data_IF_104073879264
#
_entry.id   IF_104073879264
#
_cell.length_a   1.000
_cell.length_b   1.000
_cell.length_c   1.000
_cell.angle_alpha   90.00
_cell.angle_beta   90.00
_cell.angle_gamma   90.00
#
_symmetry.space_group_name_H-M   'P 1'
#
loop_
_entity.id
_entity.type
_entity.pdbx_description
1 polymer ?
#
# COMPACT_ATOMS: atom_id res chain seq x y z
N UNK A 1 -18.33 2.03 31.02
CA UNK A 1 -19.54 1.48 30.96
C UNK A 1 -19.82 0.01 30.81
N UNK A 2 -19.88 -0.70 31.92
CA UNK A 2 -19.96 -1.85 31.36
C UNK A 2 -21.13 -2.59 30.76
N UNK A 3 -21.00 -3.05 29.36
CA UNK A 3 -21.78 -3.73 28.58
C UNK A 3 -21.60 -5.13 28.78
N UNK A 4 -22.94 -5.60 29.53
CA UNK A 4 -22.98 -7.10 29.89
C UNK A 4 -23.49 -7.98 28.62
N UNK A 5 -22.34 -8.94 28.35
CA UNK A 5 -22.57 -10.23 27.63
C UNK A 5 -24.22 -10.83 28.64
N UNK A 6 -24.99 -10.75 26.77
CA UNK A 6 -25.96 -11.89 27.28
C UNK A 6 -25.58 -12.95 26.41
N UNK A 7 -26.04 -14.31 27.28
CA UNK A 7 -25.70 -15.76 27.32
C UNK A 7 -26.83 -15.78 25.73
N UNK A 8 -27.15 -16.14 24.99
CA UNK A 8 -27.59 -16.77 23.79
C UNK A 8 -27.86 -18.37 24.24
N UNK A 9 -28.92 -18.49 25.01
CA UNK A 9 -29.93 -19.59 25.37
C UNK A 9 -29.43 -20.34 24.52
N UNK A 10 -28.95 -21.77 24.35
CA UNK A 10 -29.20 -22.74 23.35
C UNK A 10 -30.89 -23.33 24.04
N UNK A 11 -31.58 -23.09 23.16
CA UNK A 11 -32.52 -23.71 23.32
C UNK A 11 -32.62 -24.92 22.25
N UNK A 12 -31.84 -25.98 23.56
CA UNK A 12 -32.33 -27.36 23.03
C UNK A 12 -33.89 -27.81 21.73
N UNK A 13 -33.65 -28.34 20.50
CA UNK A 13 -34.38 -28.62 19.72
C UNK A 13 -35.05 -30.02 20.76
N UNK A 14 -36.17 -29.84 21.41
CA UNK A 14 -37.03 -31.33 22.21
C UNK A 14 -37.20 -31.69 20.71
N UNK A 15 -36.59 -33.10 20.78
CA UNK A 15 -36.62 -33.95 19.31
C UNK A 15 -38.21 -34.76 20.22
N UNK A 16 -39.56 -34.55 19.61
CA UNK A 16 -40.46 -34.72 19.81
C UNK A 16 -40.43 -36.57 19.02
N UNK A 17 -39.75 -37.44 19.70
CA UNK A 17 -39.99 -38.63 19.57
C UNK A 17 -41.25 -39.48 19.10
N UNK A 18 -42.22 -39.10 18.30
CA UNK A 18 -43.44 -39.01 16.93
C UNK A 18 -42.96 -41.42 17.27
N UNK A 19 -43.44 -41.84 18.64
CA UNK A 19 -43.93 -43.16 18.34
C UNK A 19 -44.76 -43.53 17.74
N UNK A 20 -44.19 -44.03 15.94
CA UNK A 20 -44.88 -44.97 14.90
C UNK A 20 -45.72 -45.91 15.89
N UNK A 21 -47.02 -45.70 16.39
CA UNK A 21 -47.64 -46.84 17.01
C UNK A 21 -47.74 -47.94 15.83
N UNK A 22 -47.59 -49.06 16.17
CA UNK A 22 -47.83 -49.81 14.97
C UNK A 22 -49.78 -49.75 15.15
N UNK A 23 -49.53 -49.82 13.85
CA UNK A 23 -51.78 -50.28 13.50
C UNK A 23 -52.04 -51.41 14.19
N UNK A 24 -52.89 -51.22 15.00
CA UNK A 24 -53.93 -52.64 15.51
C UNK A 24 -54.06 -53.52 14.24
N UNK A 25 -53.82 -54.67 14.37
CA UNK A 25 -53.98 -55.97 13.81
C UNK A 25 -55.30 -55.70 13.21
N UNK A 26 -55.78 -56.22 11.90
CA UNK A 26 -56.88 -56.03 11.25
C UNK A 26 -57.47 -57.63 11.65
N UNK A 27 -58.46 -57.46 12.19
CA UNK A 27 -59.42 -58.65 12.80
C UNK A 27 -60.07 -59.18 11.64
N UNK A 28 -59.29 -59.99 11.30
CA UNK A 28 -60.22 -60.60 9.71
C UNK A 28 -61.61 -61.68 10.63
N UNK A 29 -62.84 -60.80 10.59
CA UNK A 29 -63.75 -61.36 11.36
C UNK A 29 -64.71 -61.61 9.82
N UNK A 30 -64.82 -62.62 9.30
CA UNK A 30 -65.88 -63.14 8.59
C UNK A 30 -65.48 -64.11 7.62
N UNK A 31 -65.15 -65.24 7.58
CA UNK A 31 -65.20 -66.45 6.41
C UNK A 31 -66.44 -67.66 7.07
N UNK A 32 -67.42 -67.43 6.52
CA UNK A 32 -68.25 -68.40 6.51
C UNK A 32 -67.94 -69.52 5.72
N UNK A 33 -68.36 -71.08 5.47
CA UNK A 33 -68.19 -71.97 4.52
C UNK A 33 -69.63 -72.34 3.44
N UNK A 34 -68.88 -72.46 2.74
CA UNK A 34 -70.06 -73.94 1.46
C UNK A 34 -70.56 -72.79 0.36
N UNK A 35 -70.35 -73.99 -0.51
CA UNK A 35 -71.10 -74.10 -2.04
C UNK A 35 -71.26 -73.49 -3.12
N UNK A 36 -70.48 -74.52 -4.33
CA UNK A 36 -70.52 -74.72 -5.78
C UNK A 36 -71.00 -73.67 -6.41
N UNK A 37 -70.96 -72.58 -6.94
CA UNK A 37 -71.01 -72.01 -7.95
C UNK A 37 -69.86 -71.14 -8.74
N UNK A 38 -69.16 -71.21 -10.12
CA UNK A 38 -68.49 -70.31 -10.38
C UNK A 38 -67.99 -68.85 -10.38
N UNK A 39 -69.34 -67.91 -10.18
CA UNK A 39 -69.85 -66.99 -9.92
C UNK A 39 -69.52 -65.60 -8.48
N UNK A 40 -69.89 -67.01 -7.52
CA UNK A 40 -69.54 -66.36 -6.08
C UNK A 40 -67.90 -66.19 -5.92
N UNK A 41 -67.10 -67.30 -6.22
CA UNK A 41 -65.36 -66.91 -6.17
C UNK A 41 -64.68 -65.76 -6.69
N UNK A 42 -65.52 -65.32 -7.77
CA UNK A 42 -65.29 -64.28 -8.59
C UNK A 42 -65.43 -62.70 -7.92
N UNK A 43 -66.52 -62.58 -7.06
CA UNK A 43 -66.61 -61.80 -6.34
C UNK A 43 -65.91 -61.48 -4.81
N UNK A 44 -65.58 -62.61 -4.33
CA UNK A 44 -64.82 -62.76 -3.34
C UNK A 44 -63.20 -61.95 -3.23
N UNK A 45 -62.59 -62.96 -4.98
CA UNK A 45 -61.41 -62.40 -5.29
C UNK A 45 -61.28 -60.29 -5.50
N UNK A 46 -62.56 -60.33 -6.30
CA UNK A 46 -62.32 -58.99 -6.94
C UNK A 46 -62.81 -57.87 -5.37
N UNK A 47 -63.00 -58.75 -3.94
CA UNK A 47 -63.36 -57.93 -2.97
C UNK A 47 -62.01 -57.91 -2.52
N UNK A 48 -61.22 -59.27 -2.41
CA UNK A 48 -59.89 -59.07 -1.80
C UNK A 48 -58.97 -58.05 -2.69
N UNK A 49 -58.60 -58.06 -3.90
CA UNK A 49 -57.95 -57.30 -4.65
C UNK A 49 -58.31 -56.18 -4.86
N UNK A 50 -59.21 -55.01 -4.24
CA UNK A 50 -60.08 -54.39 -4.38
C UNK A 50 -59.19 -53.40 -2.73
N UNK A 51 -58.96 -54.42 -1.91
CA UNK A 51 -58.68 -54.23 -0.41
C UNK A 51 -56.96 -54.06 -1.07
N UNK A 52 -56.38 -54.68 -1.64
CA UNK A 52 -54.88 -55.22 -1.47
C UNK A 52 -54.59 -53.98 -2.52
N UNK A 53 -55.28 -53.16 -3.48
CA UNK A 53 -55.20 -51.91 -4.24
C UNK A 53 -55.37 -50.44 -3.19
N UNK A 54 -56.55 -50.72 -2.51
CA UNK A 54 -56.99 -49.71 -1.71
C UNK A 54 -55.06 -49.64 -0.45
N UNK A 55 -55.21 -50.93 0.37
CA UNK A 55 -53.72 -50.88 0.97
C UNK A 55 -52.24 -50.30 0.16
N UNK A 56 -51.62 -50.69 -1.52
CA UNK A 56 -51.01 -50.04 -1.80
C UNK A 56 -51.11 -48.94 -2.25
N UNK A 57 -52.07 -47.93 -2.34
CA UNK A 57 -52.67 -46.59 -2.25
C UNK A 57 -52.02 -46.16 -1.03
N UNK A 58 -52.48 -46.64 -0.36
CA UNK A 58 -51.91 -46.04 1.70
C UNK A 58 -50.59 -46.13 1.65
N UNK A 59 -49.93 -47.04 0.92
CA UNK A 59 -48.47 -47.53 1.59
C UNK A 59 -47.67 -46.06 0.41
N UNK A 60 -48.28 -46.18 -0.94
CA UNK A 60 -47.64 -45.29 -1.61
C UNK A 60 -47.78 -43.87 -1.31
N UNK A 61 -49.01 -43.18 -0.53
CA UNK A 61 -48.96 -41.96 0.44
C UNK A 61 -48.30 -42.09 1.63
N UNK A 62 -47.97 -43.06 2.32
CA UNK A 62 -46.91 -42.90 3.18
C UNK A 62 -45.88 -42.89 2.70
N UNK A 63 -44.94 -43.61 1.91
CA UNK A 63 -44.11 -43.33 1.33
C UNK A 63 -43.46 -41.90 0.87
N UNK A 64 -44.18 -41.29 -0.12
CA UNK A 64 -44.59 -40.21 -0.47
C UNK A 64 -44.43 -39.32 0.58
N UNK A 65 -45.05 -39.35 1.34
CA UNK A 65 -44.84 -38.19 3.11
C UNK A 65 -43.91 -38.62 4.27
N UNK A 66 -42.93 -39.81 3.63
CA UNK A 66 -41.94 -40.25 4.36
C UNK A 66 -40.30 -39.43 3.51
N UNK A 67 -41.09 -39.62 2.16
CA UNK A 67 -39.79 -38.72 1.29
C UNK A 67 -39.46 -37.38 1.54
N UNK A 68 -40.85 -36.63 1.73
CA UNK A 68 -41.62 -35.22 1.80
C UNK A 68 -40.58 -34.34 3.16
N UNK A 69 -40.64 -35.51 4.23
CA UNK A 69 -40.21 -35.70 5.39
C UNK A 69 -38.73 -36.12 5.72
N UNK A 70 -37.86 -36.61 5.34
CA UNK A 70 -36.50 -36.87 5.04
C UNK A 70 -36.05 -35.55 3.83
N UNK A 71 -36.63 -35.03 2.98
CA UNK A 71 -36.26 -33.83 1.92
C UNK A 71 -36.21 -32.91 2.87
N UNK A 72 -37.17 -32.56 3.78
CA UNK A 72 -37.27 -31.00 4.78
C UNK A 72 -36.46 -31.17 6.00
N UNK A 73 -36.27 -32.50 6.17
CA UNK A 73 -35.41 -32.73 7.51
C UNK A 73 -33.83 -32.37 7.34
N UNK A 74 -33.37 -32.68 5.67
CA UNK A 74 -32.30 -32.57 5.07
C UNK A 74 -32.29 -31.13 4.66
N UNK A 75 -32.93 -30.55 4.29
CA UNK A 75 -33.26 -29.24 3.97
C UNK A 75 -32.89 -27.94 5.55
N UNK A 76 -33.54 -28.39 6.58
CA UNK A 76 -33.14 -28.10 7.63
C UNK A 76 -31.84 -27.93 8.11
N UNK A 77 -31.04 -29.24 8.19
CA UNK A 77 -30.17 -29.44 8.76
C UNK A 77 -29.29 -28.76 7.57
N UNK A 78 -29.39 -28.95 6.24
CA UNK A 78 -28.37 -28.21 5.38
C UNK A 78 -28.42 -26.34 5.42
N UNK A 79 -29.67 -25.61 6.18
CA UNK A 79 -30.15 -24.26 6.47
C UNK A 79 -29.13 -24.44 7.94
N UNK A 80 -29.28 -24.82 8.83
CA UNK A 80 -28.63 -24.95 10.13
C UNK A 80 -27.43 -25.14 9.67
N UNK A 81 -26.14 -26.09 9.23
CA UNK A 81 -25.07 -25.71 8.76
C UNK A 81 -24.25 -24.40 8.14
N UNK A 82 -25.53 -24.12 7.00
CA UNK A 82 -24.89 -22.84 6.41
C UNK A 82 -25.10 -21.36 7.59
N UNK A 83 -26.15 -21.59 8.06
CA UNK A 83 -26.10 -20.67 8.89
C UNK A 83 -25.17 -20.93 10.10
N UNK A 84 -24.44 -22.03 11.14
CA UNK A 84 -23.70 -21.80 11.64
C UNK A 84 -22.50 -21.69 11.39
N UNK A 85 -22.03 -21.90 9.79
CA UNK A 85 -20.88 -21.62 9.01
C UNK A 85 -21.11 -19.79 8.75
N UNK A 86 -21.81 -19.72 8.44
CA UNK A 86 -21.73 -17.96 8.00
C UNK A 86 -21.63 -17.23 9.72
N UNK A 87 -22.30 -17.36 10.67
CA UNK A 87 -21.82 -17.17 12.19
C UNK A 87 -20.60 -16.98 12.72
N UNK A 88 -19.81 -18.46 12.36
CA UNK A 88 -18.84 -18.28 12.80
C UNK A 88 -17.75 -17.51 11.48
N UNK A 89 -18.19 -17.46 10.57
CA UNK A 89 -17.50 -16.90 9.26
C UNK A 89 -17.14 -14.91 9.74
N UNK A 90 -18.28 -14.81 10.42
CA UNK A 90 -18.79 -13.47 11.15
C UNK A 90 -17.79 -12.94 12.50
N UNK A 91 -18.14 -14.15 13.46
CA UNK A 91 -17.23 -13.77 14.16
C UNK A 91 -16.04 -13.61 14.01
N UNK A 92 -14.87 -14.80 13.10
CA UNK A 92 -13.90 -14.46 12.68
C UNK A 92 -13.53 -13.44 12.34
N UNK A 93 -14.50 -12.67 11.66
CA UNK A 93 -14.30 -11.03 10.99
C UNK A 93 -14.15 -9.86 12.09
N UNK A 94 -15.18 -10.31 12.45
CA UNK A 94 -15.29 -9.06 14.29
C UNK A 94 -13.72 -9.33 15.11
N UNK A 95 -13.04 -10.83 15.27
CA UNK A 95 -12.26 -10.47 15.52
C UNK A 95 -10.79 -10.34 14.85
N UNK A 96 -10.94 -10.43 13.95
CA UNK A 96 -10.17 -9.77 13.01
C UNK A 96 -9.83 -8.31 12.94
N UNK A 97 -10.82 -7.50 13.06
CA UNK A 97 -11.33 -6.23 12.69
C UNK A 97 -10.94 -5.53 14.30
N UNK A 98 -11.34 -5.92 15.28
CA UNK A 98 -10.75 -5.73 16.14
C UNK A 98 -9.57 -5.94 16.46
N UNK A 99 -8.71 -6.54 16.44
CA UNK A 99 -7.22 -7.01 16.43
C UNK A 99 -6.81 -5.70 15.59
N UNK A 100 -7.32 -5.43 14.55
CA UNK A 100 -6.91 -4.30 13.67
C UNK A 100 -6.61 -3.41 14.03
N UNK A 101 -7.89 -2.90 14.74
CA UNK A 101 -8.34 -1.57 15.52
C UNK A 101 -7.35 -1.55 16.28
N UNK A 102 -7.00 -2.31 17.49
CA UNK A 102 -6.06 -2.41 18.63
C UNK A 102 -4.72 -1.99 18.28
N UNK A 103 -4.38 -2.88 16.90
CA UNK A 103 -3.08 -2.56 16.55
C UNK A 103 -2.73 -1.04 15.79
N UNK A 104 -4.01 -0.10 15.04
CA UNK A 104 -4.15 0.74 14.67
C UNK A 104 -3.59 1.99 16.10
N UNK A 105 -4.55 1.90 16.47
CA UNK A 105 -4.30 2.54 17.88
C UNK A 105 -3.38 2.88 18.51
N UNK A 106 -2.62 1.51 18.79
CA UNK A 106 -1.19 1.45 19.40
C UNK A 106 -0.06 2.21 18.54
N UNK A 107 -0.06 2.01 17.18
CA UNK A 107 0.57 2.61 16.24
C UNK A 107 0.32 4.17 16.44
N UNK A 108 -0.82 4.40 16.37
CA UNK A 108 -1.16 5.86 16.72
C UNK A 108 -0.70 6.56 18.23
N UNK A 109 -0.59 5.78 19.43
CA UNK A 109 0.03 6.12 20.38
C UNK A 109 1.36 6.49 20.39
N UNK A 110 1.89 5.00 19.77
CA UNK A 110 3.58 5.38 20.09
C UNK A 110 3.99 6.39 18.65
N UNK A 111 2.90 6.79 17.90
CA UNK A 111 3.51 8.04 17.08
C UNK A 111 3.45 9.20 18.07
N UNK A 112 2.33 9.43 18.48
CA UNK A 112 2.18 10.33 19.43
C UNK A 112 3.08 10.34 20.83
N UNK A 113 3.79 9.56 21.03
CA UNK A 113 4.76 9.54 22.60
C UNK A 113 6.12 9.76 21.71
N UNK A 114 6.47 9.62 20.39
CA UNK A 114 7.71 9.96 20.11
C UNK A 114 7.62 11.46 19.42
N UNK A 115 6.59 12.18 19.24
CA UNK A 115 6.41 14.01 18.65
C UNK A 115 7.05 14.19 19.52
N UNK A 116 6.66 14.52 20.83
CA UNK A 116 7.60 15.52 22.03
C UNK A 116 9.45 15.07 21.76
N UNK A 117 9.84 13.80 21.52
CA UNK A 117 11.38 13.85 21.44
C UNK A 117 11.88 14.12 19.40
N UNK A 118 11.16 13.67 18.94
CA UNK A 118 11.16 14.38 17.72
C UNK A 118 11.38 16.10 17.30
N UNK A 119 10.17 16.45 18.35
CA UNK A 119 9.90 18.03 18.32
C UNK A 119 10.91 18.81 19.17
N UNK A 120 11.73 18.21 19.98
CA UNK A 120 12.77 18.41 20.70
C UNK A 120 14.43 18.76 19.95
N UNK A 121 14.36 17.36 19.48
CA UNK A 121 15.46 17.20 18.64
C UNK A 121 15.83 18.71 17.30
N UNK A 122 14.20 18.52 16.50
CA UNK A 122 14.41 19.41 15.72
C UNK A 122 14.64 21.04 16.45
N UNK A 123 13.91 21.62 17.57
CA UNK A 123 14.09 22.55 18.29
C UNK A 123 15.51 22.52 18.58
N UNK A 124 16.05 22.08 19.16
CA UNK A 124 17.62 21.76 19.61
C UNK A 124 19.00 22.09 17.68
N UNK A 125 17.94 21.30 16.95
CA UNK A 125 18.80 21.64 15.66
C UNK A 125 18.93 22.66 15.12
N UNK A 126 17.42 23.62 15.12
CA UNK A 126 16.99 25.15 14.78
C UNK A 126 17.90 26.21 15.72
N UNK A 127 17.93 26.02 16.85
CA UNK A 127 18.80 26.79 18.17
C UNK A 127 20.70 26.56 17.70
N UNK A 128 20.74 25.25 17.11
CA UNK A 128 22.25 25.06 16.78
C UNK A 128 22.32 25.71 15.33
N UNK A 129 21.38 25.25 14.60
CA UNK A 129 22.02 26.88 12.86
C UNK A 129 21.93 28.23 13.40
N UNK A 130 20.95 28.66 14.48
CA UNK A 130 20.65 30.31 14.63
C UNK A 130 21.91 30.64 15.46
N UNK A 131 22.56 30.05 16.22
CA UNK A 131 24.01 29.85 16.80
C UNK A 131 25.21 29.82 16.09
N UNK A 132 24.98 29.21 14.92
CA UNK A 132 26.04 28.76 14.14
C UNK A 132 26.17 30.26 13.13
N UNK A 133 24.42 30.43 12.73
CA UNK A 133 24.05 31.93 11.79
C UNK A 133 24.58 33.09 12.50
N UNK A 134 24.77 33.08 14.07
CA UNK A 134 24.72 34.57 14.99
C UNK A 134 26.29 34.73 14.79
N UNK A 135 27.21 33.34 15.48
CA UNK A 135 28.41 33.58 14.95
C UNK A 135 29.11 33.82 13.68
N UNK A 136 28.65 33.59 12.57
CA UNK A 136 28.80 34.03 11.20
C UNK A 136 29.07 35.45 11.30
N UNK A 137 27.25 36.20 11.86
CA UNK A 137 27.27 37.72 11.68
C UNK A 137 28.36 38.31 12.36
N UNK A 138 28.78 37.30 13.32
CA UNK A 138 29.69 38.55 14.50
C UNK A 138 30.97 38.42 13.86
N UNK A 139 31.71 37.27 13.38
CA UNK A 139 32.58 37.03 12.63
C UNK A 139 33.09 37.22 11.11
N UNK A 140 32.03 37.79 10.38
CA UNK A 140 31.57 38.50 9.04
C UNK A 140 32.12 40.10 9.38
N UNK A 141 32.39 40.71 10.81
CA UNK A 141 32.70 41.70 11.04
C UNK A 141 34.27 42.13 11.43
N UNK A 142 34.96 41.11 10.91
CA UNK A 142 37.03 40.64 11.29
C UNK A 142 36.97 40.55 10.35
N UNK A 143 37.77 41.29 9.92
CA UNK A 143 38.73 41.38 8.27
C UNK A 143 39.09 39.67 8.01
N UNK A 144 38.85 38.60 8.49
CA UNK A 144 39.44 37.51 8.01
C UNK A 144 38.34 37.02 6.82
N UNK A 145 39.45 36.88 5.59
CA UNK A 145 38.44 35.93 4.34
C UNK A 145 38.31 34.63 5.23
N UNK A 146 36.88 34.24 4.99
CA UNK A 146 36.54 33.09 4.97
C UNK A 146 37.03 32.19 4.24
N UNK A 147 37.22 30.68 5.02
CA UNK A 147 37.94 29.65 4.54
C UNK A 147 36.62 29.21 3.62
N UNK A 148 36.96 28.30 2.41
CA UNK A 148 35.87 28.09 1.20
C UNK A 148 34.79 27.03 2.16
N UNK A 149 35.17 26.08 3.41
CA UNK A 149 33.94 25.50 4.01
C UNK A 149 33.14 26.22 5.00
N UNK A 150 33.32 26.63 5.18
CA UNK A 150 32.58 28.37 6.29
C UNK A 150 32.17 29.10 4.67
N UNK A 151 32.46 29.79 3.68
CA UNK A 151 32.12 30.14 2.83
C UNK A 151 30.81 29.23 1.66
N UNK A 152 30.49 27.92 1.65
CA UNK A 152 29.75 26.74 1.33
C UNK A 152 29.11 26.40 2.61
N UNK A 153 29.58 26.71 4.08
CA UNK A 153 27.98 26.23 4.99
C UNK A 153 26.99 27.71 4.80
N UNK A 154 28.20 29.03 4.83
CA UNK A 154 27.10 30.27 4.91
C UNK A 154 25.93 30.02 3.12
N UNK A 155 26.27 29.79 2.80
CA UNK A 155 25.50 29.61 0.96
C UNK A 155 24.56 28.67 1.25
N UNK A 156 24.84 27.31 1.91
CA UNK A 156 23.91 26.47 2.64
C UNK A 156 22.66 27.29 3.43
N UNK A 157 23.25 27.52 4.97
CA UNK A 157 22.54 28.58 5.96
C UNK A 157 21.56 29.46 4.81
N UNK A 158 21.82 30.33 3.75
CA UNK A 158 21.44 31.55 3.46
C UNK A 158 20.15 30.54 2.70
N UNK A 159 20.12 29.19 2.14
CA UNK A 159 19.90 28.87 0.49
C UNK A 159 19.91 29.57 -0.69
N UNK A 160 20.55 29.73 -0.62
CA UNK A 160 21.02 30.99 -2.11
C UNK A 160 22.15 29.42 -3.43
N UNK A 161 20.91 29.08 -4.10
CA UNK A 161 21.15 28.05 -4.48
C UNK A 161 22.04 28.54 -6.11
N UNK A 162 21.95 29.76 -6.30
CA UNK A 162 22.33 30.24 -7.28
C UNK A 162 23.86 30.46 -7.07
N UNK A 163 24.38 31.79 -5.77
CA UNK A 163 25.42 31.79 -5.36
C UNK A 163 26.22 30.14 -5.04
N UNK A 164 25.29 29.43 -4.84
CA UNK A 164 25.92 27.85 -4.32
C UNK A 164 26.63 27.12 -5.77
N UNK A 165 25.99 27.07 -6.47
CA UNK A 165 25.97 26.52 -7.72
C UNK A 165 27.39 27.18 -8.52
N UNK A 166 27.21 28.86 -8.41
CA UNK A 166 28.29 29.69 -9.09
C UNK A 166 29.82 29.05 -8.35
N UNK A 167 30.03 28.97 -6.84
CA UNK A 167 30.91 29.04 -6.05
C UNK A 167 31.59 27.36 -6.63
N UNK A 168 30.49 26.43 -6.57
CA UNK A 168 31.26 25.64 -6.78
C UNK A 168 31.80 25.01 -8.47
N UNK A 169 31.19 26.20 -9.45
CA UNK A 169 31.74 25.80 -10.27
C UNK A 169 33.00 26.53 -10.66
N UNK A 170 33.46 27.52 -10.02
CA UNK A 170 34.24 28.58 -9.74
C UNK A 170 35.82 27.97 -9.00
N UNK A 171 35.11 26.67 -8.16
CA UNK A 171 36.23 25.82 -7.42
C UNK A 171 36.19 24.37 -7.63
N UNK A 172 35.64 24.41 -9.18
CA UNK A 172 35.92 22.67 -9.50
C UNK A 172 36.77 22.13 -9.38
N UNK A 173 38.26 22.44 -9.38
CA UNK A 173 39.93 21.99 -9.15
C UNK A 173 39.67 21.14 -7.73
N UNK A 174 38.97 21.81 -7.13
CA UNK A 174 38.79 21.50 -5.63
C UNK A 174 37.84 20.28 -5.40
N UNK A 175 37.55 19.34 -6.54
CA UNK A 175 36.24 18.42 -6.44
C UNK A 175 36.28 17.62 -5.51
N UNK A 176 37.41 16.79 -4.77
CA UNK A 176 37.83 16.50 -3.72
C UNK A 176 37.28 16.24 -2.38
N UNK A 177 37.75 17.93 -1.86
CA UNK A 177 37.29 18.47 -1.17
C UNK A 177 35.50 18.82 -1.02
N UNK A 178 35.08 19.54 -1.90
CA UNK A 178 33.53 19.68 -2.13
C UNK A 178 32.87 18.61 -2.11
N UNK A 179 33.10 17.69 -2.39
CA UNK A 179 32.47 15.85 -2.51
C UNK A 179 32.68 15.71 -1.32
N UNK A 180 33.63 15.91 0.24
CA UNK A 180 33.47 15.20 1.40
C UNK A 180 32.90 16.19 2.17
N UNK A 181 32.57 17.24 1.90
CA UNK A 181 32.16 18.67 2.26
C UNK A 181 31.00 19.11 2.39
N UNK A 182 30.51 18.68 0.96
CA UNK A 182 29.19 19.01 0.69
C UNK A 182 28.13 18.69 1.46
N UNK A 183 28.01 17.44 2.01
CA UNK A 183 27.18 16.76 2.95
C UNK A 183 26.86 17.49 3.96
N UNK A 184 27.95 17.54 4.68
CA UNK A 184 28.30 18.41 6.01
C UNK A 184 27.18 20.08 5.88
N UNK A 185 27.75 20.81 4.34
CA UNK A 185 27.15 21.87 4.19
C UNK A 185 25.59 21.47 3.86
N UNK A 186 24.96 20.96 3.75
CA UNK A 186 23.56 20.66 3.75
C UNK A 186 22.95 20.16 4.83
N UNK A 187 23.33 20.06 6.08
CA UNK A 187 23.45 19.55 6.98
C UNK A 187 23.28 21.20 7.90
N UNK A 188 23.48 22.27 7.82
CA UNK A 188 23.34 23.75 8.06
C UNK A 188 22.44 24.45 7.37
N UNK A 189 21.86 23.56 6.59
CA UNK A 189 20.76 24.31 5.57
C UNK A 189 19.46 24.15 6.15
N UNK A 190 18.46 24.89 5.87
CA UNK A 190 17.12 24.90 6.68
C UNK A 190 15.72 23.73 6.05
N UNK A 191 16.21 23.67 4.98
CA UNK A 191 15.05 22.76 3.63
C UNK A 191 16.31 22.22 2.90
N UNK A 192 17.39 21.09 3.14
CA UNK A 192 18.31 20.14 2.13
C UNK A 192 17.64 20.20 0.68
N UNK A 193 16.32 19.07 0.91
CA UNK A 193 15.86 19.01 -0.37
C UNK A 193 15.22 20.10 -1.25
N UNK A 194 14.54 21.19 -0.70
CA UNK A 194 13.82 21.97 -1.08
C UNK A 194 15.40 22.95 -2.05
N UNK A 195 16.20 23.05 -1.27
CA UNK A 195 17.56 23.58 -1.62
C UNK A 195 18.25 22.50 -2.79
N UNK A 196 18.05 21.72 -3.28
CA UNK A 196 18.37 20.44 -4.14
C UNK A 196 17.83 20.93 -5.52
N UNK A 197 16.16 20.78 -5.36
CA UNK A 197 15.54 20.80 -5.96
C UNK A 197 15.58 22.63 -6.62
N UNK A 198 15.59 23.43 -5.82
CA UNK A 198 16.14 24.45 -6.58
C UNK A 198 17.12 24.88 -7.40
N UNK A 199 17.81 24.07 -6.87
CA UNK A 199 19.71 24.03 -8.07
C UNK A 199 19.00 23.25 -9.09
N UNK A 200 18.71 22.21 -9.08
CA UNK A 200 18.14 21.26 -10.26
C UNK A 200 17.41 22.23 -11.49
N UNK A 201 16.29 23.02 -11.26
CA UNK A 201 15.84 23.68 -11.27
C UNK A 201 16.34 25.02 -12.43
N UNK A 202 17.28 25.42 -11.69
CA UNK A 202 17.46 26.83 -12.18
C UNK A 202 19.04 25.86 -13.16
N UNK A 203 19.36 24.76 -13.00
CA UNK A 203 20.05 23.74 -14.08
C UNK A 203 19.31 23.26 -15.30
N UNK A 204 18.06 23.26 -14.82
CA UNK A 204 17.18 22.72 -16.28
C UNK A 204 17.32 24.15 -17.13
N UNK A 205 16.85 25.68 -16.66
CA UNK A 205 16.54 26.63 -17.12
C UNK A 205 18.14 27.06 -18.24
N UNK A 206 18.82 27.41 -17.11
CA UNK A 206 20.03 27.63 -17.67
C UNK A 206 20.62 27.02 -18.39
N UNK A 207 20.44 25.07 -18.63
CA UNK A 207 20.42 24.06 -19.67
C UNK A 207 19.27 24.68 -20.96
N UNK A 208 18.62 25.25 -21.12
CA UNK A 208 17.46 25.75 -21.80
C UNK A 208 18.30 26.91 -22.73
N UNK A 209 18.71 27.87 -21.84
CA UNK A 209 19.02 29.13 -22.17
C UNK A 209 20.23 29.30 -22.68
N UNK A 210 21.21 28.98 -22.01
CA UNK A 210 23.00 29.10 -22.03
C UNK A 210 23.54 27.74 -22.70
N UNK A 211 23.93 28.16 -23.65
CA UNK A 211 24.96 26.43 -24.65
C UNK A 211 26.29 26.35 -23.93
N UNK A 212 26.84 27.64 -23.02
CA UNK A 212 28.01 27.45 -22.68
C UNK A 212 28.31 26.66 -21.29
N UNK A 213 29.15 26.24 -20.94
CA UNK A 213 29.84 26.35 -19.52
C UNK A 213 28.98 24.69 -18.96
N UNK A 214 28.03 24.44 -19.53
CA UNK A 214 27.09 22.79 -19.30
C UNK A 214 27.97 21.92 -18.66
N UNK A 215 29.52 21.56 -18.89
CA UNK A 215 30.22 20.72 -18.18
C UNK A 215 30.08 21.09 -16.75
N UNK A 216 30.78 22.15 -16.69
CA UNK A 216 30.41 22.96 -15.17
C UNK A 216 29.32 22.97 -14.46
N UNK A 217 28.21 23.25 -14.85
CA UNK A 217 26.31 23.41 -14.50
C UNK A 217 26.67 21.87 -13.61
N UNK A 218 26.39 20.62 -14.77
CA UNK A 218 26.08 20.15 -14.50
C UNK A 218 26.78 19.16 -13.99
N UNK A 219 27.99 19.11 -13.41
CA UNK A 219 29.13 18.58 -12.39
C UNK A 219 28.56 19.48 -11.02
N UNK A 220 28.21 20.80 -10.87
CA UNK A 220 27.97 21.40 -9.66
C UNK A 220 26.71 21.38 -8.70
N UNK A 221 25.73 21.14 -10.03
CA UNK A 221 24.48 20.08 -9.89
C UNK A 221 24.44 19.35 -9.04
N UNK A 222 25.92 18.10 -9.83
CA UNK A 222 25.47 16.53 -9.39
C UNK A 222 26.27 16.66 -8.19
N UNK A 223 27.30 17.41 -7.93
CA UNK A 223 27.93 17.62 -6.36
C UNK A 223 26.46 17.86 -5.58
N UNK A 224 25.26 19.06 -5.93
CA UNK A 224 24.60 19.33 -4.69
C UNK A 224 23.53 17.90 -4.82
N UNK A 225 23.23 17.14 -5.73
CA UNK A 225 22.54 16.37 -5.19
C UNK A 225 22.64 14.86 -5.25
N UNK A 226 24.28 14.97 -4.93
CA UNK A 226 25.45 13.47 -4.45
C UNK A 226 25.49 14.12 -3.17
N UNK A 227 25.82 15.29 -2.49
CA UNK A 227 25.54 15.79 -1.41
C UNK A 227 24.62 15.04 -0.29
N UNK A 228 23.23 15.47 -1.03
CA UNK A 228 22.16 14.99 -0.10
C UNK A 228 21.63 13.58 -0.26
N UNK A 229 21.97 13.00 -1.43
CA UNK A 229 21.87 11.34 -1.80
C UNK A 229 23.16 10.89 -2.31
N UNK A 230 24.06 10.44 -1.48
CA UNK A 230 25.47 10.05 -1.18
C UNK A 230 25.29 8.15 -1.98
N UNK A 231 25.62 8.00 -3.14
CA UNK A 231 25.29 6.95 -3.85
C UNK A 231 25.16 5.37 -2.81
N UNK A 232 25.90 5.48 -2.04
CA UNK A 232 26.18 4.52 -1.53
C UNK A 232 25.54 4.07 -0.11
N UNK A 233 24.10 5.22 0.32
CA UNK A 233 22.88 5.11 0.99
C UNK A 233 22.04 4.79 0.01
N UNK A 234 21.95 4.97 -1.43
CA UNK A 234 20.75 5.25 -1.82
C UNK A 234 19.87 3.88 -1.22
N UNK A 235 20.30 2.99 -1.07
CA UNK A 235 19.30 1.40 -1.33
C UNK A 235 18.87 1.36 0.50
N UNK A 236 19.28 1.85 1.08
CA UNK A 236 18.56 1.94 2.52
C UNK A 236 17.41 2.76 3.10
N UNK A 237 17.36 3.41 2.04
CA UNK A 237 16.62 4.85 2.26
C UNK A 237 15.09 4.64 3.48
N UNK A 238 14.18 5.08 3.93
CA UNK A 238 13.51 4.69 4.57
C UNK A 238 12.17 5.43 3.66
N UNK A 239 11.19 4.58 3.17
CA UNK A 239 10.18 5.11 2.99
C UNK A 239 9.48 6.22 3.89
N UNK A 240 8.43 7.68 3.24
CA UNK A 240 8.45 8.20 3.99
C UNK A 240 9.15 9.85 4.63
N UNK A 241 10.74 9.66 4.08
CA UNK A 241 11.36 10.82 4.50
C UNK A 241 11.14 11.89 4.41
N UNK A 242 10.41 12.05 3.25
CA UNK A 242 9.97 13.21 2.83
C UNK A 242 8.63 13.27 2.66
N UNK A 243 7.91 15.52 3.10
CA UNK A 243 6.51 15.60 2.69
C UNK A 243 6.48 15.52 1.21
N UNK A 244 4.74 14.91 1.54
CA UNK A 244 3.50 14.99 0.37
C UNK A 244 4.33 15.76 -0.58
N UNK A 245 4.41 17.25 -0.34
CA UNK A 245 4.42 18.52 -1.26
C UNK A 245 6.02 18.60 -2.14
N UNK A 246 7.33 17.97 -1.08
CA UNK A 246 8.66 17.87 -1.74
C UNK A 246 8.69 17.01 -2.66
N UNK A 247 7.82 15.38 -2.51
CA UNK A 247 7.44 14.37 -3.48
C UNK A 247 7.05 15.10 -4.66
N UNK A 248 5.81 15.55 -4.98
CA UNK A 248 5.14 16.20 -5.58
C UNK A 248 5.86 17.10 -6.74
N UNK A 249 6.61 17.57 -6.17
CA UNK A 249 7.54 18.71 -6.89
C UNK A 249 8.53 17.91 -7.79
N UNK A 250 9.50 17.20 -6.66
CA UNK A 250 10.32 16.50 -7.38
C UNK A 250 9.99 15.43 -8.47
N UNK A 251 8.43 15.08 -8.45
CA UNK A 251 8.09 14.29 -9.72
C UNK A 251 7.92 15.36 -10.75
N UNK A 252 7.00 16.12 -10.63
CA UNK A 252 7.14 17.20 -11.72
C UNK A 252 8.06 17.46 -12.48
N UNK A 253 9.30 17.62 -11.12
CA UNK A 253 10.52 18.18 -12.20
C UNK A 253 10.87 17.02 -13.09
N UNK A 254 11.07 16.13 -12.31
CA UNK A 254 11.85 14.79 -13.13
C UNK A 254 10.94 14.35 -14.54
N UNK A 255 9.53 14.95 -14.34
CA UNK A 255 8.62 14.26 -15.61
C UNK A 255 9.39 15.47 -16.66
N UNK A 256 8.82 17.02 -16.13
CA UNK A 256 9.47 17.93 -16.88
C UNK A 256 10.86 18.09 -17.44
N UNK A 257 11.80 17.41 -16.35
CA UNK A 257 13.25 16.61 -17.22
C UNK A 257 13.66 16.00 -18.41
N UNK A 258 12.96 15.23 -17.98
CA UNK A 258 12.64 13.91 -19.18
C UNK A 258 12.02 14.58 -20.40
N UNK A 259 11.08 15.08 -20.42
CA UNK A 259 10.22 15.99 -21.65
C UNK A 259 11.08 16.51 -22.12
N UNK A 260 11.89 17.72 -21.51
CA UNK A 260 12.71 18.41 -22.11
C UNK A 260 14.13 17.98 -22.88
N UNK A 261 14.54 16.87 -22.31
CA UNK A 261 15.54 15.79 -22.52
C UNK A 261 15.14 14.99 -24.08
N UNK A 262 13.90 14.51 -24.11
CA UNK A 262 13.34 13.84 -25.29
C UNK A 262 13.10 15.18 -26.48
N UNK A 263 12.62 15.97 -25.90
CA UNK A 263 12.36 17.60 -26.97
C UNK A 263 13.55 17.40 -27.53
N UNK A 264 14.75 17.52 -27.07
CA UNK A 264 16.06 18.11 -27.62
C UNK A 264 16.64 16.68 -28.71
N UNK A 265 16.25 15.77 -28.04
CA UNK A 265 16.57 14.46 -28.42
C UNK A 265 15.50 14.36 -30.48
N UNK A 266 14.82 14.58 -30.19
CA UNK A 266 14.14 14.61 -31.43
C UNK A 266 14.19 15.65 -32.37
N UNK A 267 14.43 16.99 -32.19
CA UNK A 267 14.99 18.60 -32.48
C UNK A 267 15.96 18.46 -32.98
N UNK A 268 16.81 17.63 -33.33
CA UNK A 268 18.33 17.18 -33.91
C UNK A 268 19.51 18.02 -33.77
N UNK A 269 18.98 19.14 -32.75
CA UNK A 269 20.58 20.04 -31.97
C UNK A 269 21.34 18.89 -31.18
N UNK A 270 21.90 18.28 -31.86
CA UNK A 270 23.18 17.40 -31.76
C UNK A 270 24.42 18.36 -30.84
N UNK A 271 23.93 18.64 -29.77
CA UNK A 271 25.09 19.55 -28.57
C UNK A 271 25.89 18.20 -28.76
N UNK A 272 27.17 18.72 -28.94
CA UNK A 272 28.07 17.41 -29.66
C UNK A 272 28.36 16.98 -28.41
N UNK A 273 28.87 15.27 -28.55
CA UNK A 273 29.29 14.10 -28.03
C UNK A 273 28.20 13.52 -27.27
N UNK A 274 27.58 12.35 -27.68
CA UNK A 274 27.05 11.00 -27.00
C UNK A 274 25.46 11.25 -26.14
N UNK A 275 25.17 11.93 -26.76
CA UNK A 275 23.40 11.79 -26.05
C UNK A 275 23.00 10.65 -26.42
N UNK A 276 22.57 9.44 -25.35
CA UNK A 276 21.80 8.21 -25.61
C UNK A 276 20.97 8.78 -26.39
N UNK A 277 19.71 7.85 -25.65
CA UNK A 277 18.48 7.65 -26.91
C UNK A 277 17.27 8.44 -26.14
N UNK A 278 17.95 8.88 -25.59
CA UNK A 278 16.92 10.41 -24.37
C UNK A 278 16.97 11.33 -24.67
N UNK A 279 18.07 11.81 -24.78
CA UNK A 279 18.91 13.32 -24.97
C UNK A 279 19.46 13.57 -24.23
N UNK A 280 19.81 12.65 -23.13
CA UNK A 280 20.85 12.68 -21.50
C UNK A 280 22.63 11.94 -22.36
N UNK A 281 23.14 13.38 -21.73
CA UNK A 281 24.11 12.16 -22.16
C UNK A 281 24.78 11.56 -20.36
N UNK A 282 25.82 10.59 -20.77
CA UNK A 282 25.99 9.67 -19.53
C UNK A 282 25.92 10.39 -18.22
N UNK A 283 26.50 11.83 -17.83
CA UNK A 283 27.01 12.19 -16.95
C UNK A 283 25.33 12.75 -16.19
N UNK A 284 24.53 13.16 -16.88
CA UNK A 284 23.29 13.65 -17.16
C UNK A 284 22.62 12.76 -16.37
N UNK A 285 23.01 11.71 -17.10
CA UNK A 285 21.53 10.21 -17.16
C UNK A 285 22.07 10.17 -15.85
N UNK A 286 23.05 9.86 -14.95
CA UNK A 286 23.10 9.50 -13.74
C UNK A 286 23.47 10.91 -12.44
N UNK A 287 23.69 11.60 -12.74
CA UNK A 287 22.34 12.67 -12.15
C UNK A 287 20.87 12.34 -11.71
N UNK A 288 20.18 12.27 -12.75
CA UNK A 288 18.85 12.18 -13.13
C UNK A 288 18.44 10.88 -12.21
N UNK A 289 19.12 10.08 -12.58
CA UNK A 289 19.16 8.97 -11.87
C UNK A 289 18.96 8.87 -10.39
N UNK A 290 20.42 9.20 -10.00
CA UNK A 290 20.79 9.66 -8.80
C UNK A 290 19.21 10.63 -7.91
N UNK A 291 18.96 11.59 -8.77
CA UNK A 291 17.83 12.05 -8.21
C UNK A 291 16.52 11.76 -7.65
N UNK A 292 15.73 10.78 -8.98
CA UNK A 292 14.60 9.64 -8.81
C UNK A 292 14.63 8.64 -7.77
N UNK A 293 15.84 8.27 -7.72
CA UNK A 293 16.28 6.77 -6.93
C UNK A 293 16.33 7.80 -5.52
N UNK A 294 17.06 9.42 -5.05
CA UNK A 294 17.03 9.99 -4.10
C UNK A 294 15.26 10.43 -3.32
N UNK A 295 14.49 10.67 -4.47
CA UNK A 295 13.54 10.99 -3.81
C UNK A 295 12.13 9.69 -3.83
N UNK A 296 13.15 8.53 -4.25
CA UNK A 296 11.95 7.20 -3.94
C UNK A 296 10.93 7.30 -5.59
N UNK A 297 11.30 7.77 -6.51
CA UNK A 297 10.55 7.90 -7.38
C UNK A 297 10.35 6.89 -8.62
N UNK A 298 11.28 6.04 -8.01
CA UNK A 298 10.93 4.36 -9.11
C UNK A 298 9.80 4.28 -9.74
N UNK A 299 8.67 4.14 -8.49
CA UNK A 299 7.28 3.43 -9.15
C UNK A 299 6.33 4.68 -10.00
N UNK A 300 7.38 5.53 -10.39
CA UNK A 300 6.92 6.84 -11.48
C UNK A 300 7.35 6.82 -12.64
N UNK A 301 7.90 5.91 -13.06
CA UNK A 301 8.83 5.77 -14.08
C UNK A 301 8.89 4.38 -14.66
N UNK A 302 9.40 4.35 -15.93
CA UNK A 302 8.92 2.84 -17.03
C UNK A 302 10.24 2.03 -16.55
N UNK A 303 10.35 1.01 -15.83
CA UNK A 303 11.44 0.23 -16.22
C UNK A 303 12.20 -0.05 -17.17
N UNK A 304 11.48 -0.08 -18.38
CA UNK A 304 12.32 0.25 -19.66
C UNK A 304 13.18 1.44 -19.98
N UNK A 305 12.71 2.59 -19.53
CA UNK A 305 13.30 3.88 -19.66
C UNK A 305 14.63 4.21 -18.63
N UNK A 306 14.60 3.35 -17.48
CA UNK A 306 15.47 3.46 -16.83
C UNK A 306 16.74 2.74 -17.64
N UNK A 307 16.37 1.53 -18.21
CA UNK A 307 17.66 0.51 -18.68
C UNK A 307 17.95 1.07 -19.86
N UNK A 308 17.18 2.16 -20.70
CA UNK A 308 17.77 3.17 -21.45
C UNK A 308 18.41 4.52 -21.80
N UNK A 309 18.52 4.65 -20.29
CA UNK A 309 19.76 5.05 -19.49
C UNK A 309 20.97 5.24 -19.66
#
# INVERSE_FOLDING_TARGET
GASSRAPILARSPSILFFSFACPPAVQLSSLSPLSSSPSMATEVINKVQNLFDKLEARRSILSTCTDLYKTLTSHFSSLEQSIASKSQTLDSRIQALDSDYQTCIDDLKRREECIPDRLASISSHIEAQKQSALVEIQNTTSEESPSMVEELKSLCRKMDESKLLKLLMAKRKEASMLKSEIGNALNECVDPPRLVLDSVKEFMELKANVKSGQPDRRWACGIVVGGLFPLDGLKERKEGAFSRAILERAEAMAKEWKEKAQERATSGVASGSGEGMYGMGPAEASMFLQFVLGFGLKGKFDFEFFKNL
#
